data_IF_100882954343
#
_entry.id   IF_100882954343
#
_cell.length_a   1.000
_cell.length_b   1.000
_cell.length_c   1.000
_cell.angle_alpha   90.00
_cell.angle_beta   90.00
_cell.angle_gamma   90.00
#
_symmetry.space_group_name_H-M   'P 1'
#
loop_
_entity.id
_entity.type
_entity.pdbx_description
1 polymer ?
#
# COMPACT_ATOMS: atom_id res chain seq x y z
N UNK A 1 3.93 22.43 -24.29
CA UNK A 1 5.04 21.35 -23.77
C UNK A 1 4.55 19.62 -22.22
N UNK A 2 4.27 20.54 -21.17
CA UNK A 2 3.75 19.65 -20.85
C UNK A 2 2.69 18.01 -21.47
N UNK A 3 2.05 18.60 -22.02
CA UNK A 3 0.90 17.59 -22.47
C UNK A 3 1.84 16.89 -23.39
N UNK A 4 2.72 17.03 -23.99
CA UNK A 4 3.54 15.79 -24.70
C UNK A 4 4.24 15.30 -24.21
N UNK A 5 4.88 15.62 -22.82
CA UNK A 5 5.26 15.14 -21.56
C UNK A 5 4.55 14.01 -20.79
N UNK A 6 3.43 14.32 -20.45
CA UNK A 6 2.48 13.28 -20.18
C UNK A 6 2.01 12.06 -20.87
N UNK A 7 1.46 12.43 -22.08
CA UNK A 7 1.42 11.72 -23.12
C UNK A 7 2.43 10.66 -23.19
N UNK A 8 3.70 11.05 -23.17
CA UNK A 8 5.05 10.04 -23.69
C UNK A 8 5.18 9.02 -22.42
N UNK A 9 5.22 9.65 -21.15
CA UNK A 9 5.11 9.07 -19.66
C UNK A 9 4.44 7.70 -19.66
N UNK A 10 2.67 8.37 -20.09
CA UNK A 10 1.60 7.45 -20.03
C UNK A 10 1.67 6.33 -20.76
N UNK A 11 2.24 6.48 -22.20
CA UNK A 11 2.88 4.88 -22.85
C UNK A 11 4.17 4.56 -22.91
N UNK A 12 4.73 5.18 -21.81
CA UNK A 12 6.28 4.17 -21.58
C UNK A 12 5.61 3.14 -20.22
N UNK A 13 4.96 3.80 -19.44
CA UNK A 13 4.23 3.06 -18.07
C UNK A 13 3.28 1.98 -18.90
N UNK A 14 2.35 2.11 -19.86
CA UNK A 14 1.08 1.34 -20.28
C UNK A 14 2.82 0.22 -20.85
N UNK A 15 3.37 0.71 -22.14
CA UNK A 15 4.45 -0.29 -22.76
C UNK A 15 5.20 -1.25 -21.43
N UNK A 16 5.72 -1.08 -20.44
CA UNK A 16 6.34 -1.35 -18.97
C UNK A 16 5.39 -2.57 -18.29
N UNK A 17 4.26 -1.89 -18.11
CA UNK A 17 2.97 -2.54 -17.57
C UNK A 17 2.62 -3.85 -18.42
N UNK A 18 2.46 -3.65 -19.62
CA UNK A 18 2.38 -4.65 -20.64
C UNK A 18 3.41 -5.86 -20.72
N UNK A 19 4.70 -5.01 -20.35
CA UNK A 19 6.22 -6.43 -20.84
C UNK A 19 5.99 -6.99 -19.39
N UNK A 20 5.31 -6.50 -18.54
CA UNK A 20 5.43 -7.09 -16.89
C UNK A 20 4.31 -8.44 -16.97
N UNK A 21 3.23 -8.05 -17.97
CA UNK A 21 2.45 -8.54 -17.44
C UNK A 21 2.82 -9.86 -18.67
N UNK A 22 2.99 -9.08 -19.92
CA UNK A 22 3.55 -10.90 -20.63
C UNK A 22 4.70 -11.66 -20.06
N UNK A 23 5.20 -11.06 -19.51
CA UNK A 23 6.90 -12.20 -18.68
C UNK A 23 5.67 -13.07 -17.52
N UNK A 24 5.42 -12.01 -16.78
CA UNK A 24 4.91 -12.79 -15.47
C UNK A 24 3.54 -13.74 -15.93
N UNK A 25 2.63 -13.67 -16.98
CA UNK A 25 1.76 -14.44 -17.12
C UNK A 25 2.24 -15.31 -17.87
N UNK A 26 3.54 -15.33 -18.43
CA UNK A 26 4.11 -16.51 -19.63
C UNK A 26 3.82 -18.04 -18.54
N UNK A 27 2.89 -19.17 -19.22
CA UNK A 27 2.80 -19.95 -18.65
C UNK A 27 1.05 -20.31 -17.89
N UNK A 28 0.77 -19.17 -17.50
CA UNK A 28 -0.73 -18.99 -17.19
C UNK A 28 -1.58 -19.16 -17.70
N UNK A 29 -2.68 -20.11 -18.08
CA UNK A 29 -3.79 -20.19 -18.80
C UNK A 29 -4.85 -18.99 -18.29
N UNK A 30 -5.77 -18.16 -19.23
CA UNK A 30 -6.35 -17.30 -18.59
C UNK A 30 -7.83 -18.66 -18.69
N UNK A 31 -8.25 -18.66 -17.34
CA UNK A 31 -9.74 -19.62 -16.71
C UNK A 31 -11.29 -18.51 -16.24
N UNK A 32 -11.91 -18.04 -17.09
CA UNK A 32 -13.11 -17.67 -16.86
C UNK A 32 -14.13 -18.50 -16.79
N UNK A 33 -15.09 -18.25 -15.35
CA UNK A 33 -16.39 -18.86 -15.11
C UNK A 33 -17.38 -17.97 -15.56
N UNK A 34 -18.55 -18.67 -15.90
CA UNK A 34 -19.62 -18.11 -16.47
C UNK A 34 -20.97 -18.87 -15.30
N UNK A 35 -21.58 -17.64 -15.04
CA UNK A 35 -23.05 -18.44 -14.20
C UNK A 35 -23.48 -19.36 -14.78
N UNK A 36 -23.62 -20.21 -13.82
CA UNK A 36 -24.31 -21.84 -13.68
C UNK A 36 -22.87 -22.22 -13.27
N UNK A 37 -21.98 -22.47 -13.71
CA UNK A 37 -20.45 -23.02 -13.64
C UNK A 37 -20.39 -23.64 -12.26
N UNK A 38 -19.64 -24.81 -11.60
CA UNK A 38 -19.38 -25.81 -10.59
C UNK A 38 -18.02 -25.37 -10.46
N UNK A 39 -17.52 -24.69 -9.53
CA UNK A 39 -16.07 -24.69 -8.73
C UNK A 39 -15.66 -24.57 -7.57
N UNK A 40 -14.71 -25.57 -7.11
CA UNK A 40 -13.79 -26.18 -6.21
C UNK A 40 -13.34 -24.74 -5.45
N UNK A 41 -13.63 -24.22 -4.28
CA UNK A 41 -12.98 -23.22 -3.50
C UNK A 41 -12.19 -23.48 -2.48
N UNK A 42 -11.02 -23.00 -3.10
CA UNK A 42 -10.07 -23.24 -1.58
C UNK A 42 -9.63 -21.96 -0.51
N UNK A 43 -10.44 -22.62 0.59
CA UNK A 43 -10.42 -22.17 1.76
C UNK A 43 -9.45 -21.75 2.46
N UNK A 44 -8.19 -20.67 2.80
CA UNK A 44 -7.12 -20.47 3.72
C UNK A 44 -7.68 -20.39 5.11
N UNK A 45 -6.69 -20.65 5.66
CA UNK A 45 -7.04 -20.56 7.47
C UNK A 45 -6.67 -19.31 7.88
N UNK A 46 -5.74 -18.68 7.28
CA UNK A 46 -5.67 -17.39 7.85
C UNK A 46 -6.64 -16.41 7.68
N UNK A 47 -7.42 -16.48 6.97
CA UNK A 47 -8.65 -15.86 6.35
C UNK A 47 -10.09 -16.51 6.74
N UNK A 48 -9.99 -17.93 7.03
CA UNK A 48 -11.07 -18.64 7.04
C UNK A 48 -10.89 -19.30 8.25
N UNK A 49 -10.75 -19.02 9.79
CA UNK A 49 -10.16 -20.11 10.24
C UNK A 49 -11.57 -21.26 11.23
N UNK A 50 -12.51 -20.50 11.50
CA UNK A 50 -13.95 -21.65 11.24
C UNK A 50 -14.04 -22.27 10.84
N UNK A 51 -13.76 -22.03 9.00
CA UNK A 51 -13.69 -23.39 8.08
C UNK A 51 -12.81 -24.17 7.71
N UNK A 52 -11.42 -23.75 8.18
CA UNK A 52 -10.26 -24.90 8.12
C UNK A 52 -9.66 -25.20 9.58
N UNK A 53 -9.95 -26.37 10.03
CA UNK A 53 -10.00 -26.62 11.69
C UNK A 53 -8.02 -27.08 11.66
N UNK A 54 -7.86 -27.97 10.40
CA UNK A 54 -6.42 -28.40 10.07
C UNK A 54 -6.12 -28.34 9.33
N UNK A 55 -4.06 -28.57 9.33
CA UNK A 55 -3.87 -28.84 7.91
C UNK A 55 -3.94 -30.24 7.15
N UNK A 56 -4.21 -31.10 7.24
CA UNK A 56 -4.81 -32.40 7.03
C UNK A 56 -5.96 -32.66 5.97
N UNK A 57 -6.91 -31.28 6.79
CA UNK A 57 -8.27 -31.28 6.07
C UNK A 57 -7.86 -31.22 3.94
N UNK A 58 -8.89 -31.84 3.26
CA UNK A 58 -8.75 -31.31 1.92
C UNK A 58 -8.79 -29.52 1.94
N UNK A 59 -7.74 -29.42 0.28
CA UNK A 59 -7.47 -28.16 -0.01
C UNK A 59 -8.55 -27.09 -0.42
N UNK A 60 -9.32 -27.56 -1.29
CA UNK A 60 -10.80 -27.15 -2.03
C UNK A 60 -12.00 -28.18 -0.99
N UNK A 61 -13.02 -26.84 -0.76
CA UNK A 61 -13.51 -27.16 -0.19
C UNK A 61 -14.89 -27.37 -1.75
N UNK A 62 -16.17 -27.85 -1.37
CA UNK A 62 -16.58 -28.39 -2.32
C UNK A 62 -17.36 -27.77 -3.55
N UNK A 63 -18.47 -28.44 -4.42
CA UNK A 63 -18.61 -27.61 -5.89
C UNK A 63 -19.22 -26.68 -4.87
N UNK A 64 -19.19 -25.44 -5.73
CA UNK A 64 -20.13 -24.16 -5.11
C UNK A 64 -20.66 -23.79 -6.82
N UNK A 65 -22.02 -23.02 -7.13
CA UNK A 65 -22.08 -22.58 -8.57
C UNK A 65 -21.71 -21.20 -8.04
N UNK A 66 -21.24 -21.02 -9.19
CA UNK A 66 -20.90 -19.11 -10.02
C UNK A 66 -22.54 -18.47 -9.82
N UNK A 67 -23.13 -17.82 -9.10
CA UNK A 67 -24.46 -16.80 -9.55
C UNK A 67 -24.25 -16.08 -9.96
N UNK A 68 -23.21 -15.05 -10.39
CA UNK A 68 -22.51 -13.65 -11.07
C UNK A 68 -21.06 -13.60 -11.24
N UNK A 69 -20.44 -13.04 -12.21
CA UNK A 69 -19.60 -12.76 -12.70
C UNK A 69 -19.21 -11.11 -12.55
N UNK A 70 -18.89 -10.77 -11.38
CA UNK A 70 -18.71 -9.38 -11.17
C UNK A 70 -17.09 -9.10 -12.01
N UNK A 71 -16.17 -9.60 -11.95
CA UNK A 71 -15.08 -9.39 -13.06
C UNK A 71 -14.32 -11.01 -13.61
N UNK A 72 -13.31 -10.93 -14.38
CA UNK A 72 -12.72 -12.13 -14.33
C UNK A 72 -12.08 -12.53 -13.47
N UNK A 73 -11.87 -11.94 -12.51
CA UNK A 73 -11.03 -12.43 -11.15
C UNK A 73 -12.15 -12.59 -10.22
N UNK A 74 -13.57 -12.15 -10.30
CA UNK A 74 -13.93 -12.28 -8.86
C UNK A 74 -15.34 -12.33 -9.53
N UNK A 75 -15.78 -13.69 -8.63
CA UNK A 75 -17.54 -14.59 -9.12
C UNK A 75 -18.02 -13.96 -7.50
N UNK A 76 -19.27 -14.06 -7.74
CA UNK A 76 -20.48 -14.47 -6.12
C UNK A 76 -20.61 -15.91 -6.65
N UNK A 77 -20.65 -16.82 -5.40
CA UNK A 77 -20.61 -18.62 -5.18
C UNK A 77 -21.82 -18.27 -4.46
N UNK A 78 -22.39 -19.53 -4.28
CA UNK A 78 -23.64 -20.14 -3.74
C UNK A 78 -22.99 -20.80 -2.66
N UNK A 79 -22.51 -19.92 -1.52
CA UNK A 79 -21.75 -20.83 -0.39
C UNK A 79 -22.81 -20.79 0.59
N UNK A 80 -23.16 -22.04 1.51
CA UNK A 80 -23.76 -21.84 2.54
C UNK A 80 -23.20 -21.95 3.75
N UNK A 81 -23.50 -21.13 4.64
CA UNK A 81 -23.40 -20.32 6.09
C UNK A 81 -23.02 -19.24 6.07
N UNK A 82 -23.48 -18.54 7.12
CA UNK A 82 -23.18 -16.89 7.96
C UNK A 82 -21.97 -16.64 7.36
N UNK A 83 -21.80 -15.02 7.28
CA UNK A 83 -21.13 -14.29 6.45
C UNK A 83 -19.21 -14.49 7.49
N UNK A 84 -18.66 -15.52 6.47
CA UNK A 84 -17.15 -15.66 6.81
C UNK A 84 -16.62 -14.56 6.71
N UNK A 85 -16.93 -13.17 6.47
CA UNK A 85 -16.28 -12.43 6.84
C UNK A 85 -16.07 -11.57 8.13
N UNK A 86 -15.14 -12.94 9.06
CA UNK A 86 -14.47 -12.28 10.24
C UNK A 86 -13.70 -11.28 9.48
N UNK A 87 -13.27 -10.35 9.12
CA UNK A 87 -12.18 -9.57 9.16
C UNK A 87 -11.92 -8.85 11.05
N UNK A 88 -10.72 -9.65 11.09
CA UNK A 88 -10.30 -9.14 12.43
C UNK A 88 -9.65 -8.07 11.92
N UNK A 89 -9.52 -7.36 11.46
CA UNK A 89 -8.76 -6.22 10.82
C UNK A 89 -9.22 -5.53 12.61
N UNK A 90 -8.38 -5.72 13.67
CA UNK A 90 -8.53 -5.00 15.12
C UNK A 90 -7.28 -3.89 14.14
N UNK A 91 -7.73 -2.92 13.81
CA UNK A 91 -7.30 -1.47 14.18
C UNK A 91 -7.18 -1.01 15.02
N UNK A 92 -6.13 -1.82 15.61
CA UNK A 92 -5.34 -1.40 17.20
C UNK A 92 -4.20 -2.56 17.95
N UNK A 93 -3.15 -2.11 17.11
CA UNK A 93 -2.13 -2.65 17.34
C UNK A 93 -1.14 -1.47 17.80
N UNK A 94 -1.56 -0.32 18.78
CA UNK A 94 -0.61 0.74 19.49
C UNK A 94 -0.10 0.20 20.44
N UNK A 95 1.74 -0.21 19.50
CA UNK A 95 2.48 -0.57 20.16
C UNK A 95 3.49 0.42 20.48
N UNK A 96 2.66 1.47 21.12
CA UNK A 96 3.87 2.79 21.83
C UNK A 96 4.49 2.29 22.64
N UNK A 97 5.44 1.73 22.07
CA UNK A 97 6.79 1.50 22.89
C UNK A 97 7.30 2.47 23.62
N UNK A 98 7.16 2.61 25.12
CA UNK A 98 7.70 4.32 25.64
C UNK A 98 9.22 3.76 25.92
N UNK A 99 9.83 4.36 24.72
CA UNK A 99 11.74 5.03 24.84
C UNK A 99 12.26 5.68 24.61
N UNK A 100 12.02 6.92 25.90
CA UNK A 100 12.81 7.44 26.27
C UNK A 100 13.55 8.94 25.45
N UNK A 101 13.39 10.15 25.91
CA UNK A 101 13.30 11.29 25.35
C UNK A 101 14.62 11.16 24.05
N UNK A 102 14.50 10.97 22.41
CA UNK A 102 15.53 10.98 22.18
C UNK A 102 16.65 12.43 21.61
N UNK A 103 17.38 12.40 21.82
CA UNK A 103 18.01 13.90 22.25
C UNK A 103 18.64 13.76 20.30
N UNK A 104 18.58 13.48 19.50
CA UNK A 104 19.11 13.32 17.96
C UNK A 104 17.86 13.40 17.45
N UNK A 105 17.36 14.66 16.12
CA UNK A 105 16.59 14.24 15.54
C UNK A 105 16.56 13.64 14.35
N UNK A 106 17.90 13.09 13.95
CA UNK A 106 18.53 12.37 12.61
C UNK A 106 18.65 10.62 12.96
N UNK A 107 18.45 9.88 13.98
CA UNK A 107 18.65 8.96 14.46
C UNK A 107 17.16 8.09 13.43
N UNK A 108 18.04 6.97 12.49
CA UNK A 108 17.15 6.22 11.59
C UNK A 108 17.46 5.06 12.57
N UNK A 109 16.23 4.40 13.09
CA UNK A 109 15.59 3.33 13.39
C UNK A 109 16.17 1.76 12.90
N UNK A 110 17.04 1.50 13.36
CA UNK A 110 18.07 0.32 12.79
C UNK A 110 17.07 -0.97 13.08
N UNK A 111 16.08 -1.27 11.81
CA UNK A 111 15.50 -2.09 11.40
C UNK A 111 13.87 -1.95 10.61
N UNK A 112 13.28 -3.04 10.16
CA UNK A 112 11.76 -2.65 9.51
C UNK A 112 11.35 -1.28 10.14
N UNK A 113 10.90 0.04 8.61
CA UNK A 113 10.17 1.16 8.82
C UNK A 113 9.16 0.64 9.08
N UNK A 114 7.86 1.02 9.87
CA UNK A 114 6.63 0.33 10.25
C UNK A 114 6.30 1.92 10.22
N UNK A 115 4.58 1.90 10.42
CA UNK A 115 4.12 2.86 9.35
C UNK A 115 4.08 4.14 10.39
N UNK A 116 4.06 3.72 11.67
CA UNK A 116 4.44 4.91 13.07
C UNK A 116 5.38 5.46 13.03
N UNK A 117 6.75 4.50 12.98
CA UNK A 117 8.03 4.85 12.41
C UNK A 117 8.10 6.06 11.48
N UNK A 118 8.06 5.71 9.99
CA UNK A 118 7.56 6.68 9.43
C UNK A 118 6.49 8.09 9.30
N UNK A 119 5.90 8.15 10.23
CA UNK A 119 4.94 8.95 10.68
C UNK A 119 6.10 9.90 11.96
N UNK A 120 6.83 9.34 12.52
CA UNK A 120 7.44 10.13 13.34
C UNK A 120 8.59 10.62 12.89
N UNK A 121 9.40 10.05 12.06
CA UNK A 121 10.23 10.62 11.14
C UNK A 121 9.73 11.40 10.61
N UNK A 122 8.85 11.84 9.79
CA UNK A 122 7.75 12.83 9.04
C UNK A 122 7.88 14.21 10.14
N UNK A 123 7.00 13.57 10.71
CA UNK A 123 7.30 14.85 11.78
C UNK A 123 8.13 15.75 12.64
N UNK A 124 9.41 14.63 12.53
CA UNK A 124 11.16 15.27 13.48
C UNK A 124 11.24 16.32 12.03
N UNK A 125 10.82 15.80 10.73
CA UNK A 125 11.67 16.55 9.33
C UNK A 125 11.06 18.00 8.84
N UNK A 126 9.47 17.68 9.41
CA UNK A 126 8.68 18.60 9.54
C UNK A 126 8.68 19.82 10.48
N UNK A 127 9.16 19.43 11.81
CA UNK A 127 9.67 20.33 12.96
C UNK A 127 11.29 21.59 12.68
N UNK A 128 12.19 20.21 12.08
CA UNK A 128 13.10 20.77 11.14
C UNK A 128 13.00 21.87 10.51
N UNK A 129 12.07 21.50 9.45
CA UNK A 129 11.94 22.36 8.50
C UNK A 129 11.21 23.93 8.94
N UNK A 130 10.26 23.93 10.38
CA UNK A 130 9.70 24.96 10.75
C UNK A 130 10.91 26.04 11.06
N UNK A 131 11.64 25.33 12.27
CA UNK A 131 12.57 25.75 12.80
C UNK A 131 13.71 26.45 12.01
N UNK A 132 13.97 25.90 10.86
CA UNK A 132 14.90 27.06 9.76
C UNK A 132 13.86 27.75 9.20
N UNK A 133 12.86 27.85 8.59
CA UNK A 133 12.08 28.77 8.64
C UNK A 133 11.91 30.15 9.21
N UNK A 134 12.21 29.49 10.74
CA UNK A 134 11.79 30.55 11.99
C UNK A 134 13.13 31.47 11.98
N UNK A 135 14.05 30.27 12.14
CA UNK A 135 15.41 31.46 12.31
C UNK A 135 15.84 32.16 11.03
N UNK A 136 15.48 32.29 9.93
CA UNK A 136 15.47 32.91 8.80
C UNK A 136 14.89 33.81 8.72
N UNK A 137 13.40 34.43 9.32
CA UNK A 137 13.06 35.26 9.31
C UNK A 137 13.13 36.20 10.88
N UNK A 138 14.09 35.91 11.50
CA UNK A 138 14.78 36.58 13.32
C UNK A 138 16.25 36.49 12.79
N UNK A 139 16.58 37.89 12.03
CA UNK A 139 18.17 38.25 12.37
C UNK A 139 19.27 38.57 10.89
N UNK A 140 18.98 39.93 10.90
CA UNK A 140 20.18 40.73 10.24
C UNK A 140 21.14 40.19 10.75
N UNK A 141 22.36 40.00 10.27
CA UNK A 141 23.59 39.99 10.14
C UNK A 141 24.69 39.13 9.51
N UNK A 142 25.68 40.49 8.77
CA UNK A 142 26.58 40.09 7.80
C UNK A 142 27.58 39.29 8.21
N UNK A 143 27.43 38.13 7.23
CA UNK A 143 28.83 37.66 6.27
C UNK A 143 28.37 36.53 5.58
N UNK A 144 29.40 36.63 4.02
CA UNK A 144 28.89 35.67 3.28
C UNK A 144 30.27 36.04 2.54
N UNK A 145 30.75 34.64 1.39
CA UNK A 145 30.21 33.94 1.15
C UNK A 145 31.28 31.96 0.90
N UNK A 146 30.38 31.12 0.76
CA UNK A 146 31.04 30.07 -0.42
C UNK A 146 29.57 29.32 0.05
N UNK A 147 29.27 29.51 -1.31
CA UNK A 147 28.35 28.21 -2.92
C UNK A 147 28.22 26.80 -1.79
N UNK A 148 27.28 26.65 -1.91
CA UNK A 148 26.50 25.36 -2.52
C UNK A 148 25.02 25.63 -2.05
N UNK A 149 24.27 26.16 -3.02
CA UNK A 149 22.88 26.06 -2.81
C UNK A 149 22.36 24.86 -3.34
N UNK A 150 22.35 23.83 -2.16
CA UNK A 150 21.57 22.71 -1.93
C UNK A 150 19.96 22.75 -2.33
N UNK A 151 19.72 22.70 -3.76
CA UNK A 151 18.64 22.80 -4.33
C UNK A 151 17.49 21.63 -3.57
N UNK A 152 16.48 21.84 -3.17
CA UNK A 152 16.04 20.59 -1.98
C UNK A 152 14.71 20.74 -3.17
N UNK A 153 14.59 19.21 -4.27
CA UNK A 153 13.70 18.88 -5.08
C UNK A 153 12.45 18.61 -3.91
N UNK A 154 11.03 19.28 -3.77
CA UNK A 154 10.04 18.55 -2.55
C UNK A 154 9.30 18.19 -3.50
N UNK A 155 8.41 16.88 -3.37
CA UNK A 155 7.82 15.94 -4.17
C UNK A 155 6.65 15.94 -2.94
N UNK A 156 5.47 16.69 -2.89
CA UNK A 156 4.27 16.51 -2.34
C UNK A 156 3.17 15.65 -2.98
N UNK A 157 2.90 14.45 -2.05
CA UNK A 157 2.06 13.96 -2.38
C UNK A 157 0.56 14.78 -1.47
N UNK A 158 -0.37 14.76 -2.80
CA UNK A 158 -1.39 15.20 -2.18
C UNK A 158 -2.32 14.32 -1.89
N UNK A 159 -2.83 13.88 -1.00
CA UNK A 159 -3.86 12.48 -0.34
C UNK A 159 -5.25 13.28 -1.07
N UNK A 160 -5.71 12.81 -2.49
CA UNK A 160 -6.96 12.92 -3.12
C UNK A 160 -8.19 12.66 -2.09
N UNK A 161 -8.42 13.86 -1.42
CA UNK A 161 -9.57 14.09 -1.03
C UNK A 161 -10.88 14.42 -2.35
N UNK A 162 -11.45 13.40 -2.15
CA UNK A 162 -12.48 13.63 -3.46
C UNK A 162 -13.54 14.39 -2.50
N UNK A 163 -13.69 15.60 -3.69
CA UNK A 163 -14.93 16.24 -3.67
C UNK A 163 -15.95 15.85 -4.50
N UNK A 164 -17.35 15.46 -4.20
CA UNK A 164 -18.20 15.46 -4.83
C UNK A 164 -18.59 16.57 -5.51
#
# INVERSE_FOLDING_TARGET
MVKKLHKSVRQHIEKKNEQYANKANKGRRQVIFEPGDWVWVHMRKERFPARRRSKLHPRGDGPFQVLERINDNAYKLDLPGDDSRSNPFEERGNDENQQAPLKDPLHVPVGPITRARSKKIKEALNRLIQDIWADSTMGHSKLSPKEDEGVINLIQATDGADHA
#
